data_IF_182930912563
#
_entry.id   IF_182930912563
#
_cell.length_a   1.000
_cell.length_b   1.000
_cell.length_c   1.000
_cell.angle_alpha   90.00
_cell.angle_beta   90.00
_cell.angle_gamma   90.00
#
_symmetry.space_group_name_H-M   'P 1'
#
loop_
_entity.id
_entity.type
_entity.pdbx_description
1 polymer ?
#
# COMPACT_ATOMS: atom_id res chain seq x y z
N UNK A 1 6.00 9.02 -8.05
CA UNK A 1 6.20 7.24 -7.48
C UNK A 1 5.63 6.56 -9.20
N UNK A 2 5.10 6.38 -9.81
CA UNK A 2 4.60 5.13 -10.65
C UNK A 2 5.64 4.90 -12.06
N UNK A 3 5.99 3.28 -12.47
CA UNK A 3 6.43 3.37 -13.41
C UNK A 3 6.28 3.95 -15.00
N UNK A 4 4.94 4.35 -15.27
CA UNK A 4 4.26 4.77 -16.11
C UNK A 4 3.85 6.21 -16.01
N UNK A 5 3.39 7.18 -17.18
CA UNK A 5 2.42 8.41 -17.18
C UNK A 5 1.65 8.08 -18.15
N UNK A 6 0.14 8.60 -18.48
CA UNK A 6 -0.49 8.47 -19.41
C UNK A 6 -0.59 9.72 -19.48
N UNK A 7 -0.15 9.95 -21.09
CA UNK A 7 -0.87 11.21 -21.94
C UNK A 7 -2.34 11.55 -22.63
N UNK A 8 -2.12 12.69 -22.99
CA UNK A 8 -3.65 12.81 -23.62
C UNK A 8 -4.77 12.14 -23.50
N UNK A 9 -5.11 12.01 -22.06
CA UNK A 9 -6.21 11.67 -21.60
C UNK A 9 -6.82 9.88 -21.77
N UNK A 10 -5.49 9.29 -21.88
CA UNK A 10 -5.32 7.68 -22.05
C UNK A 10 -5.00 7.26 -23.60
N UNK A 11 -5.36 8.13 -24.28
CA UNK A 11 -4.51 7.25 -25.87
C UNK A 11 -2.88 6.78 -25.83
N UNK A 12 -1.99 7.38 -25.06
CA UNK A 12 -0.88 6.80 -24.70
C UNK A 12 0.16 6.44 -23.26
N UNK A 13 0.85 5.59 -23.22
CA UNK A 13 1.31 5.40 -21.91
C UNK A 13 3.27 5.65 -22.35
N UNK A 14 3.74 6.35 -21.14
CA UNK A 14 5.33 7.32 -21.70
C UNK A 14 5.54 6.81 -20.25
N UNK A 15 7.41 5.94 -20.24
CA UNK A 15 7.81 6.07 -19.58
C UNK A 15 8.29 7.20 -18.44
N UNK A 16 8.04 6.78 -16.93
CA UNK A 16 8.50 7.64 -16.12
C UNK A 16 10.00 7.38 -15.80
N UNK A 17 10.74 8.29 -16.33
CA UNK A 17 12.38 8.30 -15.90
C UNK A 17 13.12 8.68 -14.58
N UNK A 18 12.08 8.97 -14.12
CA UNK A 18 12.04 9.28 -11.88
C UNK A 18 10.95 8.07 -11.31
N UNK A 19 10.90 6.86 -12.11
CA UNK A 19 10.34 6.03 -11.61
C UNK A 19 10.89 5.07 -10.16
N UNK A 20 10.37 5.09 -8.91
CA UNK A 20 10.75 4.81 -8.09
C UNK A 20 11.21 3.30 -7.89
N UNK A 21 10.73 2.45 -9.26
CA UNK A 21 11.07 0.82 -9.53
C UNK A 21 12.23 0.92 -10.05
N UNK A 22 12.99 1.86 -10.23
CA UNK A 22 15.02 2.00 -10.71
C UNK A 22 15.87 1.20 -9.76
N UNK A 23 15.03 1.61 -7.85
CA UNK A 23 15.66 1.25 -7.31
C UNK A 23 14.85 0.24 -5.97
N UNK A 24 13.70 -0.22 -6.28
CA UNK A 24 12.83 -1.21 -5.71
C UNK A 24 11.80 -2.08 -6.52
N UNK A 25 10.99 -3.06 -5.85
CA UNK A 25 10.35 -3.51 -6.85
C UNK A 25 9.30 -3.12 -6.01
N UNK A 26 8.02 -2.84 -6.91
CA UNK A 26 6.87 -1.98 -6.55
C UNK A 26 5.58 -2.24 -5.82
N UNK A 27 4.35 -2.84 -4.93
CA UNK A 27 3.15 -3.57 -4.97
C UNK A 27 2.37 -2.31 -4.72
N UNK A 28 1.34 -2.40 -6.12
CA UNK A 28 0.22 -1.45 -6.13
C UNK A 28 -1.04 -1.80 -5.01
N UNK A 29 -1.39 -1.25 -4.17
CA UNK A 29 -2.71 -1.70 -3.73
C UNK A 29 -3.43 -0.73 -3.26
N UNK A 30 -4.69 -0.70 -4.20
CA UNK A 30 -6.18 -0.56 -4.50
C UNK A 30 -7.09 -0.79 -3.06
N UNK A 31 -6.85 0.04 -2.47
CA UNK A 31 -6.85 0.19 -0.55
C UNK A 31 -8.43 1.22 -0.02
N UNK A 32 -9.21 0.86 0.45
CA UNK A 32 -9.84 -0.88 0.91
C UNK A 32 -10.43 -1.27 -0.45
N UNK A 33 -11.43 -2.29 -0.44
CA UNK A 33 -12.50 -2.99 -1.03
C UNK A 33 -13.57 -1.81 -1.29
N UNK A 34 -13.62 -2.01 -2.74
CA UNK A 34 -14.29 -0.54 -2.94
C UNK A 34 -13.68 0.58 -3.98
N UNK A 35 -12.14 0.41 -3.25
CA UNK A 35 -11.64 1.34 -4.36
C UNK A 35 -11.02 0.75 -5.92
N UNK A 36 -10.65 1.52 -6.45
CA UNK A 36 -10.12 1.26 -7.87
C UNK A 36 -10.84 0.19 -8.57
N UNK A 37 -9.88 -1.03 -8.39
CA UNK A 37 -10.04 -2.28 -9.12
C UNK A 37 -10.49 -3.46 -7.73
N UNK A 38 -10.20 -2.92 -6.44
CA UNK A 38 -10.74 -4.09 -5.45
C UNK A 38 -12.13 -3.43 -5.61
N UNK A 39 -13.04 -4.58 -5.43
CA UNK A 39 -14.52 -4.58 -5.30
C UNK A 39 -14.72 -5.06 -4.30
N UNK A 40 -16.11 -4.44 -3.89
CA UNK A 40 -16.54 -4.73 -3.21
C UNK A 40 -18.04 -5.80 -3.07
N UNK A 41 -18.31 -6.61 -2.45
CA UNK A 41 -19.34 -7.30 -3.01
C UNK A 41 -20.74 -7.61 -2.11
N UNK A 42 -20.48 -7.23 -0.97
CA UNK A 42 -21.44 -7.27 0.14
C UNK A 42 -22.51 -6.07 0.42
N UNK A 43 -22.48 -5.16 -0.63
CA UNK A 43 -22.96 -3.88 -0.67
C UNK A 43 -22.58 -2.91 0.76
N UNK A 44 -21.56 -2.95 1.79
CA UNK A 44 -21.64 -2.80 2.59
C UNK A 44 -20.60 -0.97 1.91
N UNK A 45 -20.32 -0.34 2.98
CA UNK A 45 -19.94 0.95 2.34
C UNK A 45 -18.88 1.63 3.21
N UNK A 46 -19.18 1.43 4.49
CA UNK A 46 -18.47 1.64 5.31
C UNK A 46 -17.29 1.20 5.94
N UNK A 47 -16.15 2.10 6.95
CA UNK A 47 -14.79 1.49 6.41
C UNK A 47 -14.68 1.75 8.14
N UNK A 48 -13.59 1.23 8.73
CA UNK A 48 -12.85 1.46 9.90
C UNK A 48 -11.71 1.50 9.09
N UNK A 49 -10.31 2.31 10.01
CA UNK A 49 -9.01 2.49 9.93
C UNK A 49 -8.40 1.28 10.42
N UNK A 50 -9.14 0.77 11.46
CA UNK A 50 -8.87 -1.02 11.46
C UNK A 50 -9.09 -2.27 10.51
N UNK A 51 -10.12 -1.68 9.97
CA UNK A 51 -10.62 -3.14 9.11
C UNK A 51 -9.88 -2.93 8.03
N UNK A 52 -9.44 -1.56 7.25
CA UNK A 52 -8.82 -1.62 6.21
C UNK A 52 -6.81 -1.90 6.37
N UNK A 53 -6.85 -1.86 7.88
CA UNK A 53 -5.64 -2.35 8.28
C UNK A 53 -5.46 -3.59 8.38
N UNK A 54 -6.18 -4.48 9.08
CA UNK A 54 -6.45 -5.61 8.59
C UNK A 54 -6.80 -6.51 7.51
N UNK A 55 -7.52 -5.90 6.76
CA UNK A 55 -7.82 -6.48 4.97
C UNK A 55 -6.19 -6.30 4.46
N UNK A 56 -5.44 -4.89 4.52
CA UNK A 56 -4.46 -4.96 4.16
C UNK A 56 -2.81 -5.70 4.24
N UNK A 57 -2.94 -6.30 5.69
CA UNK A 57 -2.35 -7.22 6.20
C UNK A 57 -2.44 -8.64 5.54
N UNK A 58 -4.08 -8.98 5.36
CA UNK A 58 -4.24 -10.31 5.07
C UNK A 58 -4.46 -10.20 3.18
N UNK A 59 -4.24 -9.36 2.38
CA UNK A 59 -3.89 -9.17 1.48
C UNK A 59 -2.15 -9.23 0.81
N UNK A 60 -1.03 -8.48 1.95
CA UNK A 60 -0.18 -8.71 1.68
C UNK A 60 0.31 -10.08 2.38
N UNK A 61 -0.08 -11.01 3.24
CA UNK A 61 -0.11 -12.12 3.29
C UNK A 61 -0.49 -13.23 1.94
N UNK A 62 -0.99 -13.28 1.63
CA UNK A 62 -1.72 -13.78 0.58
C UNK A 62 -0.75 -13.55 -0.22
N UNK A 63 -0.72 -12.33 -1.17
CA UNK A 63 1.11 -12.05 -2.27
C UNK A 63 1.93 -12.15 -1.64
N UNK A 64 2.47 -12.73 -0.63
CA UNK A 64 3.70 -13.25 0.07
C UNK A 64 3.26 -14.85 -0.25
N UNK A 65 2.06 -15.55 -0.13
CA UNK A 65 1.65 -16.84 -0.20
C UNK A 65 2.06 -17.25 -1.72
N UNK A 66 1.59 -16.34 -2.29
CA UNK A 66 1.29 -16.90 -4.24
C UNK A 66 2.73 -16.20 -4.69
N UNK A 67 4.11 -15.44 -4.28
CA UNK A 67 5.34 -15.04 -4.27
C UNK A 67 6.17 -15.08 -3.49
N UNK A 68 6.11 -16.58 -3.04
CA UNK A 68 7.00 -17.35 -1.65
C UNK A 68 8.32 -16.22 -1.78
N UNK A 69 9.21 -16.53 -3.17
CA UNK A 69 10.43 -15.80 -2.76
C UNK A 69 11.24 -14.58 -2.87
N UNK A 70 9.79 -13.76 -2.82
CA UNK A 70 9.90 -12.42 -2.40
C UNK A 70 10.19 -12.30 -0.72
N UNK A 71 9.41 -13.11 0.27
CA UNK A 71 9.39 -12.83 1.47
C UNK A 71 10.97 -12.62 1.84
N UNK A 72 12.02 -12.90 1.41
CA UNK A 72 13.54 -12.34 1.77
C UNK A 72 13.70 -11.50 1.77
N UNK A 73 12.98 -10.42 0.63
CA UNK A 73 13.25 -9.07 0.33
C UNK A 73 13.14 -8.03 1.36
N UNK A 74 14.16 -7.10 1.94
CA UNK A 74 13.39 -6.01 2.59
C UNK A 74 12.14 -5.18 2.04
N UNK A 75 11.21 -5.15 3.41
CA UNK A 75 9.92 -4.96 3.18
C UNK A 75 9.63 -3.17 3.74
N UNK A 76 8.97 -2.29 3.02
CA UNK A 76 9.01 -0.66 3.32
C UNK A 76 7.62 -0.58 3.23
N UNK A 77 6.64 0.07 3.80
CA UNK A 77 5.25 0.16 3.09
C UNK A 77 5.30 1.66 3.20
N UNK A 78 4.81 2.21 2.26
CA UNK A 78 4.65 3.56 1.83
C UNK A 78 3.54 4.29 1.50
N UNK A 79 3.35 5.57 1.48
CA UNK A 79 2.02 6.44 1.45
C UNK A 79 1.58 7.90 1.37
N UNK A 80 1.10 8.41 0.80
CA UNK A 80 0.62 9.75 1.01
C UNK A 80 -0.63 10.09 1.61
N UNK A 81 -0.77 11.84 1.70
CA UNK A 81 -2.07 11.85 2.43
C UNK A 81 -2.98 11.02 3.69
N UNK A 82 -3.88 10.56 3.51
CA UNK A 82 -4.69 9.64 4.19
C UNK A 82 -4.11 8.60 4.50
N UNK A 83 -2.91 8.35 4.29
CA UNK A 83 -2.52 7.14 4.29
C UNK A 83 -1.36 7.34 5.15
N UNK A 84 -1.27 8.53 5.39
CA UNK A 84 -0.34 9.16 6.98
C UNK A 84 -1.38 8.28 8.19
N UNK A 85 -2.10 7.64 7.91
CA UNK A 85 -2.89 6.89 9.36
C UNK A 85 -3.02 5.26 8.62
N UNK A 86 -3.15 5.18 7.38
CA UNK A 86 -3.22 4.10 6.75
C UNK A 86 -1.51 3.00 6.97
N UNK A 87 -0.36 3.83 7.01
CA UNK A 87 0.70 3.01 6.55
C UNK A 87 1.37 3.24 8.11
N UNK A 88 1.14 3.68 9.58
CA UNK A 88 1.43 3.86 10.94
C UNK A 88 0.43 2.01 11.22
N UNK A 89 -1.14 2.35 10.72
CA UNK A 89 -1.98 1.27 10.94
C UNK A 89 -1.70 -0.23 10.74
N UNK A 90 -1.04 -0.48 9.83
CA UNK A 90 -0.85 -1.71 9.14
C UNK A 90 0.57 -2.36 8.99
N UNK A 91 1.84 -0.71 9.53
CA UNK A 91 3.47 -1.16 9.90
C UNK A 91 3.26 -1.53 11.28
N UNK A 92 2.16 -1.12 11.96
CA UNK A 92 1.98 -1.44 13.71
C UNK A 92 1.26 -2.84 13.69
N UNK A 93 0.67 -3.19 12.63
CA UNK A 93 0.36 -4.95 12.50
C UNK A 93 1.77 -5.45 12.08
N UNK A 94 2.18 -5.24 11.51
CA UNK A 94 3.19 -6.09 10.87
C UNK A 94 4.41 -6.40 11.63
N UNK A 95 4.57 -5.51 12.37
CA UNK A 95 6.04 -5.91 13.57
C UNK A 95 5.46 -7.18 14.78
N UNK A 96 4.23 -7.08 14.85
CA UNK A 96 3.78 -8.02 15.61
C UNK A 96 3.44 -9.48 15.23
N UNK A 97 3.86 -9.99 13.75
CA UNK A 97 3.65 -10.77 12.85
C UNK A 97 5.22 -11.79 12.69
N UNK A 98 5.17 -12.05 13.01
CA UNK A 98 6.37 -13.60 12.75
C UNK A 98 6.86 -13.64 11.33
N UNK A 99 5.90 -13.71 10.48
CA UNK A 99 6.10 -13.84 9.45
C UNK A 99 6.35 -12.56 8.04
N UNK A 100 6.82 -11.50 8.81
CA UNK A 100 6.92 -10.08 8.55
C UNK A 100 8.49 -9.82 9.11
N UNK A 101 9.73 -10.46 9.67
CA UNK A 101 10.74 -10.34 9.85
C UNK A 101 11.89 -9.14 9.39
N UNK A 102 11.42 -8.99 7.88
CA UNK A 102 12.10 -8.61 6.95
C UNK A 102 11.37 -7.22 6.68
N UNK A 103 10.04 -7.08 7.63
CA UNK A 103 9.77 -5.41 7.79
C UNK A 103 10.85 -4.33 8.15
N UNK A 104 11.50 -3.56 7.50
CA UNK A 104 12.09 -2.72 8.08
C UNK A 104 12.01 -1.27 8.40
N UNK A 105 10.65 -0.86 7.55
CA UNK A 105 9.93 0.62 8.25
C UNK A 105 9.21 1.52 6.79
N UNK A 106 8.79 2.96 7.69
CA UNK A 106 7.76 3.24 6.65
C UNK A 106 8.37 4.38 6.05
N UNK A 107 7.35 5.12 5.43
CA UNK A 107 7.74 6.06 4.98
C UNK A 107 6.09 7.29 4.49
N UNK A 108 6.18 8.39 4.59
CA UNK A 108 5.00 8.62 4.90
C UNK A 108 4.90 10.47 4.04
N UNK A 109 4.34 10.56 2.74
CA UNK A 109 4.45 11.80 2.08
C UNK A 109 3.25 12.58 3.10
N UNK A 110 3.32 14.17 3.51
CA UNK A 110 2.35 14.86 3.53
C UNK A 110 0.98 14.21 4.29
N UNK A 111 1.63 13.58 5.44
CA UNK A 111 0.46 12.41 6.00
C UNK A 111 -0.50 13.12 6.61
N UNK A 112 -1.42 12.85 6.72
CA UNK A 112 -2.96 13.20 8.03
C UNK A 112 -2.19 12.05 9.13
N UNK A 113 -1.55 12.46 10.27
CA UNK A 113 -1.42 11.90 11.02
C UNK A 113 -1.68 12.17 12.25
N UNK A 114 -2.31 13.52 12.19
CA UNK A 114 -2.66 13.75 13.77
C UNK A 114 -4.07 15.16 13.70
N UNK A 115 -5.74 15.04 14.22
CA UNK A 115 -6.40 15.54 13.59
C UNK A 115 -5.94 16.95 14.65
N UNK A 116 -5.83 17.24 15.29
CA UNK A 116 -4.54 18.82 16.41
C UNK A 116 -4.31 19.43 15.68
N UNK A 117 -3.32 18.65 15.20
CA UNK A 117 -1.75 19.44 14.71
C UNK A 117 -2.11 19.64 12.92
N UNK A 118 -2.66 18.83 12.39
CA UNK A 118 -2.81 19.41 10.43
C UNK A 118 -4.05 20.41 10.54
#
# INVERSE_FOLDING_TARGET
>A
MCLFRVNNYGESVTRNPWTWNRYANIIYLDAPAGVGFSLRLDGLWNYTDTEVANDNLLALKTWFQKFPERKHNDLYVAGESYAGTYVPMLSALLIHEDDFYNFKGMLIGNGCVDDVLN
#
